data_IF_846796656214
#
_entry.id   IF_846796656214
#
_cell.length_a   1.000
_cell.length_b   1.000
_cell.length_c   1.000
_cell.angle_alpha   90.00
_cell.angle_beta   90.00
_cell.angle_gamma   90.00
#
_symmetry.space_group_name_H-M   'P 1'
#
loop_
_entity.id
_entity.type
_entity.pdbx_description
1 polymer ?
#
# COMPACT_ATOMS: atom_id res chain seq x y z
N UNK A 1 60.40 1.75 -12.56
CA UNK A 1 59.39 2.68 -12.91
C UNK A 1 58.44 2.57 -12.94
N UNK A 2 57.17 2.80 -11.88
CA UNK A 2 56.28 1.84 -11.42
C UNK A 2 55.30 2.23 -12.44
N UNK A 3 54.46 0.70 -12.26
CA UNK A 3 52.89 0.47 -13.32
C UNK A 3 51.77 1.13 -12.30
N UNK A 4 51.20 2.22 -13.28
CA UNK A 4 50.10 2.58 -12.37
C UNK A 4 48.69 1.95 -12.74
N UNK A 5 48.04 1.37 -12.02
CA UNK A 5 46.73 0.31 -11.72
C UNK A 5 45.80 1.88 -11.68
N UNK A 6 44.62 2.02 -12.84
CA UNK A 6 43.69 2.86 -12.60
C UNK A 6 42.37 2.32 -12.01
N UNK A 7 42.35 2.51 -10.71
CA UNK A 7 41.63 2.10 -9.64
C UNK A 7 40.32 2.90 -9.98
N UNK A 8 39.36 2.31 -11.07
CA UNK A 8 37.88 2.68 -11.50
C UNK A 8 37.11 2.67 -10.28
N UNK A 9 36.37 3.36 -9.63
CA UNK A 9 35.95 3.63 -8.45
C UNK A 9 33.89 3.04 -9.13
N UNK A 10 33.53 1.93 -8.46
CA UNK A 10 32.02 1.73 -9.22
C UNK A 10 31.62 2.53 -7.91
N UNK A 11 30.69 3.36 -8.13
CA UNK A 11 29.81 4.20 -7.70
C UNK A 11 28.86 2.83 -7.08
N UNK A 12 28.89 2.79 -5.41
CA UNK A 12 27.44 2.04 -5.20
C UNK A 12 26.42 2.81 -5.37
N UNK A 13 25.37 2.64 -6.21
CA UNK A 13 24.26 2.95 -6.02
C UNK A 13 23.35 2.12 -5.09
N UNK A 14 23.97 2.73 -4.19
CA UNK A 14 22.81 1.99 -3.02
C UNK A 14 21.46 2.72 -2.69
N UNK A 15 20.45 2.76 -3.87
CA UNK A 15 19.13 3.00 -3.71
C UNK A 15 18.75 2.33 -2.51
N UNK A 16 18.76 2.92 -1.56
CA UNK A 16 18.43 2.74 -0.37
C UNK A 16 16.90 2.76 -0.68
N UNK A 17 16.06 1.36 -0.82
CA UNK A 17 15.15 1.30 -1.42
C UNK A 17 14.32 1.78 0.32
N UNK A 18 13.92 3.10 -0.17
CA UNK A 18 13.37 4.26 1.18
C UNK A 18 11.64 3.28 0.54
N UNK A 19 11.21 2.59 1.68
CA UNK A 19 9.78 2.55 1.18
C UNK A 19 8.43 3.29 0.40
N UNK A 20 9.13 3.71 -0.40
CA UNK A 20 8.03 5.01 -1.72
C UNK A 20 6.97 4.31 -1.89
N UNK A 21 5.86 4.82 -2.20
CA UNK A 21 4.37 4.14 -2.24
C UNK A 21 4.70 4.48 -4.54
N UNK A 22 4.32 3.00 -4.94
CA UNK A 22 4.87 3.59 -6.24
C UNK A 22 3.33 4.17 -6.41
N UNK A 23 3.34 4.36 -8.49
CA UNK A 23 2.95 5.75 -8.28
C UNK A 23 1.79 4.59 -8.44
N UNK A 24 0.34 5.20 -8.60
CA UNK A 24 -1.06 4.21 -8.76
C UNK A 24 -0.98 3.73 -10.02
N UNK A 25 -0.37 4.27 -11.13
CA UNK A 25 -0.28 3.96 -12.72
C UNK A 25 0.67 2.57 -12.96
N UNK A 26 1.13 2.69 -12.16
CA UNK A 26 2.42 1.19 -12.14
C UNK A 26 1.76 -0.18 -11.58
N UNK A 27 0.72 -0.21 -10.69
CA UNK A 27 0.18 -1.08 -10.06
C UNK A 27 -0.09 -2.22 -11.07
N UNK A 28 0.84 -3.19 -11.69
CA UNK A 28 0.67 -3.99 -11.97
C UNK A 28 1.50 -5.44 -11.74
N UNK A 29 1.03 -6.28 -12.21
CA UNK A 29 2.01 -7.73 -11.63
C UNK A 29 2.82 -8.04 -12.95
N UNK A 30 3.80 -8.91 -12.54
CA UNK A 30 4.99 -9.18 -13.35
C UNK A 30 4.56 -9.43 -14.86
N UNK A 31 3.08 -10.22 -15.12
CA UNK A 31 2.71 -10.21 -16.32
C UNK A 31 2.12 -9.15 -17.06
N UNK A 32 2.18 -8.29 -16.44
CA UNK A 32 1.56 -6.66 -16.85
C UNK A 32 0.12 -6.83 -16.62
N UNK A 33 -0.62 -7.60 -16.06
CA UNK A 33 -2.00 -7.53 -15.67
C UNK A 33 -2.19 -6.20 -14.19
N UNK A 34 -3.48 -5.82 -14.16
CA UNK A 34 -3.35 -5.33 -13.05
C UNK A 34 -3.65 -5.49 -12.24
N UNK A 35 -3.24 -4.83 -11.25
CA UNK A 35 -3.32 -4.35 -9.68
C UNK A 35 -4.38 -3.58 -8.92
N UNK A 36 -5.44 -3.98 -8.28
CA UNK A 36 -6.63 -2.64 -7.84
C UNK A 36 -6.13 -2.14 -6.74
N UNK A 37 -5.05 -2.83 -5.94
CA UNK A 37 -4.62 -2.03 -4.93
C UNK A 37 -3.52 -2.37 -4.33
N UNK A 38 -2.42 -1.80 -3.39
CA UNK A 38 -1.33 -2.77 -2.60
C UNK A 38 -1.67 -1.48 -1.36
N UNK A 39 -1.81 -2.60 -0.07
CA UNK A 39 -2.08 -1.98 0.80
C UNK A 39 -0.82 -2.59 2.17
N UNK A 40 -0.34 -1.39 2.86
CA UNK A 40 0.99 -1.32 3.19
C UNK A 40 0.30 -1.25 4.98
N UNK A 41 1.71 -2.12 5.87
CA UNK A 41 1.45 -2.28 7.07
C UNK A 41 2.40 -1.03 7.68
N UNK A 42 3.21 -0.42 7.64
CA UNK A 42 4.05 0.53 8.45
C UNK A 42 3.24 1.99 8.05
N UNK A 43 3.36 2.47 8.94
CA UNK A 43 2.88 4.03 8.94
C UNK A 43 4.66 5.42 9.27
N UNK A 44 4.73 6.07 8.59
CA UNK A 44 5.53 7.13 8.62
C UNK A 44 5.30 8.30 9.25
N UNK A 45 6.00 9.19 9.97
CA UNK A 45 5.63 10.56 9.85
C UNK A 45 6.23 11.41 8.36
N UNK A 46 6.95 10.50 7.36
CA UNK A 46 7.48 10.89 6.37
C UNK A 46 6.51 10.39 5.60
N UNK A 47 6.45 11.33 4.66
CA UNK A 47 5.24 10.57 3.39
C UNK A 47 5.52 9.65 2.33
N UNK A 48 7.37 9.93 2.52
CA UNK A 48 7.54 9.24 1.27
C UNK A 48 8.12 7.63 1.77
N UNK A 49 7.97 7.70 3.51
CA UNK A 49 8.20 6.10 3.83
C UNK A 49 7.02 5.83 3.94
N UNK A 50 5.62 5.34 3.84
CA UNK A 50 4.56 4.96 4.37
C UNK A 50 4.29 4.19 3.51
N UNK A 51 4.62 3.57 2.52
CA UNK A 51 4.35 2.30 1.63
C UNK A 51 5.59 1.44 2.03
N UNK A 52 5.26 0.85 3.20
CA UNK A 52 6.90 -0.43 3.94
C UNK A 52 5.98 -1.37 4.52
N UNK A 53 6.98 -1.72 4.99
CA UNK A 53 6.44 -3.32 5.76
C UNK A 53 6.02 -4.27 5.16
N UNK A 54 4.83 -5.20 5.88
CA UNK A 54 3.95 -6.02 4.47
C UNK A 54 2.99 -5.33 3.97
N UNK A 55 3.24 -5.95 2.34
CA UNK A 55 2.75 -5.67 1.43
C UNK A 55 1.46 -6.88 1.06
N UNK A 56 0.48 -6.07 0.96
CA UNK A 56 -1.07 -7.02 0.54
C UNK A 56 -1.62 -6.34 -0.82
N UNK A 57 -1.53 -7.18 -1.84
CA UNK A 57 -1.74 -7.07 -3.41
C UNK A 57 -2.79 -7.56 -3.36
N UNK A 58 -3.70 -6.65 -3.73
CA UNK A 58 -5.40 -6.84 -3.59
C UNK A 58 -5.65 -6.88 -5.45
N UNK A 59 -6.09 -8.15 -5.76
CA UNK A 59 -6.14 -8.10 -7.39
C UNK A 59 -8.01 -7.34 -7.76
N UNK A 60 -8.02 -7.11 -8.48
CA UNK A 60 -9.41 -6.40 -9.33
C UNK A 60 -10.39 -7.35 -9.46
N UNK A 61 -11.14 -7.30 -8.42
CA UNK A 61 -12.63 -8.11 -8.34
C UNK A 61 -12.48 -8.57 -7.04
N UNK A 62 -11.41 -8.58 -6.08
CA UNK A 62 -11.35 -9.47 -4.80
C UNK A 62 -12.18 -8.72 -3.71
N UNK A 63 -13.20 -10.33 -3.28
CA UNK A 63 -14.29 -9.71 -2.63
C UNK A 63 -13.69 -10.81 -1.08
N UNK A 64 -13.04 -10.06 -0.35
CA UNK A 64 -12.23 -10.51 1.02
C UNK A 64 -13.15 -10.09 2.17
N UNK A 65 -14.24 -10.93 2.90
CA UNK A 65 -14.66 -10.74 3.76
C UNK A 65 -14.15 -11.28 5.67
N UNK A 66 -13.06 -11.85 4.87
CA UNK A 66 -12.00 -11.84 6.19
C UNK A 66 -10.50 -11.51 5.86
N UNK A 67 -10.06 -11.17 6.12
CA UNK A 67 -8.23 -10.32 5.87
C UNK A 67 -7.70 -11.46 6.31
N UNK A 68 -6.41 -12.01 5.61
CA UNK A 68 -5.33 -12.94 6.76
C UNK A 68 -4.59 -12.44 7.61
N UNK A 69 -4.33 -13.02 8.82
CA UNK A 69 -4.07 -12.72 10.07
C UNK A 69 -2.71 -11.36 10.05
N UNK A 70 -1.99 -11.44 9.22
CA UNK A 70 -0.80 -10.68 8.92
C UNK A 70 -1.28 -9.48 8.70
N UNK A 71 -2.47 -9.25 8.23
CA UNK A 71 -3.36 -7.56 7.85
C UNK A 71 -4.34 -6.96 8.46
N UNK A 72 -5.19 -8.07 9.09
CA UNK A 72 -6.34 -7.52 9.72
C UNK A 72 -5.79 -6.78 10.73
N UNK A 73 -6.33 -5.49 10.72
CA UNK A 73 -6.19 -4.92 11.86
C UNK A 73 -4.72 -3.90 12.21
N UNK A 74 -4.15 -3.92 10.96
CA UNK A 74 -2.21 -3.95 10.76
C UNK A 74 -2.53 -2.80 9.18
N UNK A 75 -3.10 -2.10 8.73
CA UNK A 75 -2.95 -1.72 7.56
C UNK A 75 -2.86 -0.23 8.30
N UNK A 76 -2.07 0.67 7.37
CA UNK A 76 -1.81 2.22 7.87
C UNK A 76 -1.59 3.08 6.75
N UNK A 77 -1.46 2.67 5.20
CA UNK A 77 -1.17 2.94 4.32
C UNK A 77 -1.45 2.47 2.70
N UNK A 78 -2.23 3.01 1.87
CA UNK A 78 -2.80 2.28 0.77
C UNK A 78 -2.16 3.36 -0.54
N UNK A 79 -2.57 2.46 -1.93
CA UNK A 79 -2.55 2.52 -3.05
C UNK A 79 -3.37 2.25 -4.18
N UNK A 80 -4.00 2.69 -4.41
CA UNK A 80 -5.09 2.41 -5.50
C UNK A 80 -5.23 2.64 -6.99
N UNK A 81 -4.75 1.88 -7.68
CA UNK A 81 -4.89 1.96 -9.22
C UNK A 81 -6.00 2.82 -9.96
N UNK A 82 -5.55 3.58 -11.03
CA UNK A 82 -6.45 3.98 -11.56
C UNK A 82 -7.42 2.90 -12.31
N UNK A 83 -8.65 4.16 -12.21
CA UNK A 83 -9.86 3.24 -12.28
C UNK A 83 -10.09 2.00 -11.22
N UNK A 84 -10.16 2.13 -10.44
CA UNK A 84 -10.48 1.47 -9.52
C UNK A 84 -11.13 2.19 -7.97
N UNK A 85 -11.41 1.46 -7.75
CA UNK A 85 -12.39 1.96 -5.89
C UNK A 85 -11.95 0.61 -5.13
N UNK A 86 -11.26 0.77 -4.05
CA UNK A 86 -11.11 -0.07 -2.82
C UNK A 86 -12.29 0.81 -1.32
N UNK A 87 -12.83 -0.55 -1.36
CA UNK A 87 -13.93 -0.79 -0.46
C UNK A 87 -13.35 -1.54 0.78
N UNK A 88 -13.23 -0.67 1.93
CA UNK A 88 -12.86 -1.15 3.25
C UNK A 88 -14.06 -0.84 4.19
N UNK A 89 -14.02 -2.32 5.30
CA UNK A 89 -14.63 -2.38 6.41
C UNK A 89 -13.79 -2.29 8.00
N UNK A 90 -14.73 -1.93 8.54
CA UNK A 90 -13.67 -2.19 9.96
C UNK A 90 -13.58 -3.22 11.17
N UNK A 91 -14.66 -4.15 10.49
CA UNK A 91 -14.31 -4.95 11.57
C UNK A 91 -15.06 -6.34 9.91
N UNK A 92 -15.01 -8.01 10.06
CA UNK A 92 -14.24 -8.64 9.64
C UNK A 92 -16.13 -9.34 9.21
N UNK A 93 -16.43 -9.66 8.13
CA UNK A 93 -17.85 -10.01 7.57
C UNK A 93 -18.17 -8.98 6.80
N UNK A 94 -17.75 -7.95 6.58
CA UNK A 94 -17.71 -6.42 5.47
C UNK A 94 -18.66 -5.77 7.04
N UNK A 95 -19.02 -5.78 7.94
CA UNK A 95 -19.49 -5.09 8.94
C UNK A 95 -18.63 -3.95 9.53
N UNK A 96 -19.47 -3.23 10.39
CA UNK A 96 -19.21 -2.06 11.13
C UNK A 96 -18.88 -0.53 10.13
N UNK A 97 -18.07 0.13 10.11
CA UNK A 97 -17.69 1.23 9.32
C UNK A 97 -17.18 0.96 7.96
N UNK A 98 -17.51 1.51 7.38
CA UNK A 98 -17.32 1.55 5.66
C UNK A 98 -16.47 2.96 4.96
N UNK A 99 -15.22 2.21 4.04
CA UNK A 99 -15.03 3.55 3.88
C UNK A 99 -14.52 2.94 1.96
N UNK A 100 -14.83 3.70 1.30
CA UNK A 100 -14.27 3.99 0.01
C UNK A 100 -12.97 4.58 -0.45
N UNK A 101 -11.78 4.12 -0.81
CA UNK A 101 -10.97 4.87 -1.33
C UNK A 101 -10.94 4.56 -3.20
N UNK A 102 -11.06 6.44 -3.49
CA UNK A 102 -10.93 6.18 -5.02
C UNK A 102 -8.75 6.32 -5.20
N UNK A 103 -9.23 5.91 -6.98
CA UNK A 103 -7.39 5.68 -7.57
C UNK A 103 -6.79 7.18 -6.75
N UNK A 104 -5.26 6.94 -6.25
CA UNK A 104 -4.43 7.34 -5.64
C UNK A 104 -3.76 6.96 -4.67
N UNK A 105 -2.76 7.80 -3.65
CA UNK A 105 -1.46 7.32 -2.63
C UNK A 105 -2.56 8.09 -1.39
N UNK A 106 -2.88 6.75 -0.11
CA UNK A 106 -2.91 7.31 0.82
C UNK A 106 -2.05 7.10 1.91
N UNK A 107 -1.46 8.04 2.08
CA UNK A 107 0.10 8.07 2.70
C UNK A 107 0.08 7.35 3.91
N UNK A 108 -1.05 7.92 5.25
CA UNK A 108 -1.55 7.72 6.33
C UNK A 108 -2.64 7.58 6.64
N UNK A 109 -3.61 6.35 7.50
CA UNK A 109 -4.58 6.14 7.43
C UNK A 109 -5.20 6.84 8.58
N UNK A 110 -3.90 7.17 9.37
CA UNK A 110 -4.45 7.80 10.97
C UNK A 110 -5.05 8.89 10.86
N UNK A 111 -4.75 9.95 9.49
CA UNK A 111 -5.25 11.05 9.20
C UNK A 111 -6.41 11.03 8.44
N UNK A 112 -7.19 9.85 8.27
CA UNK A 112 -8.34 9.52 7.82
C UNK A 112 -9.57 9.19 8.50
N UNK A 113 -10.24 9.79 9.15
CA UNK A 113 -11.29 9.95 10.33
C UNK A 113 -12.21 8.94 10.29
N UNK A 114 -12.30 7.98 11.18
CA UNK A 114 -13.56 6.87 11.24
C UNK A 114 -14.44 7.09 12.26
N UNK A 115 -15.36 7.56 11.50
CA UNK A 115 -16.47 8.12 12.47
C UNK A 115 -16.51 8.82 13.23
N UNK A 116 -16.40 9.67 14.29
CA UNK A 116 -17.00 10.57 15.10
C UNK A 116 -15.54 10.63 16.48
N UNK A 117 -15.40 9.36 16.48
CA UNK A 117 -13.87 9.10 17.28
C UNK A 117 -13.21 7.61 16.34
N UNK A 118 -11.69 8.01 16.44
CA UNK A 118 -10.75 7.51 16.00
C UNK A 118 -10.17 7.51 13.77
N UNK A 119 -9.30 6.78 13.64
CA UNK A 119 -9.14 6.73 12.21
C UNK A 119 -9.24 5.79 11.52
N UNK A 120 -8.77 5.42 10.09
CA UNK A 120 -8.84 4.40 9.57
C UNK A 120 -7.51 3.70 9.73
N UNK A 121 -6.12 3.81 10.66
CA UNK A 121 -4.69 3.12 10.73
C UNK A 121 -5.33 1.74 11.59
N UNK A 122 -4.81 0.56 11.26
CA UNK A 122 -4.90 -0.22 12.04
C UNK A 122 -6.29 -0.59 12.43
N UNK A 123 -7.27 -0.48 11.13
CA UNK A 123 -8.22 -0.28 11.38
C UNK A 123 -9.32 -1.37 10.52
N UNK A 124 -8.34 -2.17 8.96
CA UNK A 124 -9.29 -2.61 7.99
C UNK A 124 -9.22 -3.93 7.97
N UNK A 125 -10.17 -4.79 8.17
CA UNK A 125 -10.37 -6.21 8.51
C UNK A 125 -11.13 -7.19 7.25
N UNK A 126 -11.84 -6.01 6.29
CA UNK A 126 -12.46 -6.87 4.89
C UNK A 126 -12.19 -5.66 3.81
N UNK A 127 -12.15 -6.16 2.43
CA UNK A 127 -12.53 -5.29 1.34
C UNK A 127 -12.95 -6.02 0.26
N UNK A 128 -13.27 -4.81 -0.35
CA UNK A 128 -13.84 -5.36 -1.97
C UNK A 128 -13.31 -3.99 -2.96
N UNK A 129 -12.48 -4.76 -3.97
CA UNK A 129 -11.85 -4.10 -4.82
C UNK A 129 -12.43 -4.08 -6.23
N UNK A 130 -12.74 -2.81 -6.42
CA UNK A 130 -13.59 -2.60 -7.90
C UNK A 130 -12.81 -2.13 -9.26
N UNK A 131 -12.59 -2.23 -10.30
CA UNK A 131 -11.96 -1.87 -11.40
C UNK A 131 -12.92 -2.01 -12.31
N UNK A 132 -12.78 -0.56 -13.51
CA UNK A 132 -13.83 -0.07 -14.72
C UNK A 132 -13.11 -0.33 -15.52
#
# INVERSE_FOLDING_TARGET
MATAHPLLLLPLLLASAWAQCPAPADLKNPDGSKICAQLYTDDSPYYAQCCGGNVLQVQPGDDVPYIPLGWNDKISSLVVAPRCDLNVWSRTGKEGYNRKFNSGVVYRLKEIKKGLFGDWDNSISAYYCKCN
#
